data_IF_101288976005
#
_entry.id   IF_101288976005
#
_cell.length_a   1.000
_cell.length_b   1.000
_cell.length_c   1.000
_cell.angle_alpha   90.00
_cell.angle_beta   90.00
_cell.angle_gamma   90.00
#
_symmetry.space_group_name_H-M   'P 1'
#
loop_
_entity.id
_entity.type
_entity.pdbx_description
1 polymer ?
#
# COMPACT_ATOMS: atom_id res chain seq x y z
N UNK A 1 -7.54 -14.54 14.51
CA UNK A 1 -6.18 -14.00 13.29
C UNK A 1 -7.97 -13.67 12.38
N UNK A 2 -7.33 -12.18 11.88
CA UNK A 2 -8.61 -11.13 11.34
C UNK A 2 -8.19 -12.07 9.54
N UNK A 3 -9.62 -12.73 9.20
CA UNK A 3 -9.55 -13.44 7.66
C UNK A 3 -10.35 -12.96 6.88
N UNK A 4 -11.00 -11.72 7.33
CA UNK A 4 -12.18 -10.04 6.57
C UNK A 4 -11.45 -9.18 6.49
N UNK A 5 -11.40 -8.66 5.29
CA UNK A 5 -11.37 -7.32 4.85
C UNK A 5 -12.87 -6.34 5.66
N UNK A 6 -12.67 -5.12 6.22
CA UNK A 6 -13.71 -4.61 6.34
C UNK A 6 -13.26 -2.92 6.08
N UNK A 7 -14.23 -2.00 6.22
CA UNK A 7 -13.65 -0.39 6.38
C UNK A 7 -12.84 0.13 7.08
N UNK A 8 -12.33 0.64 6.46
CA UNK A 8 -11.11 1.74 7.67
C UNK A 8 -9.44 0.44 7.88
N UNK A 9 -9.62 -1.00 7.42
CA UNK A 9 -8.56 -1.89 7.28
C UNK A 9 -7.36 -0.86 6.39
N UNK A 10 -6.17 -1.04 6.80
CA UNK A 10 -5.12 -0.54 6.20
C UNK A 10 -4.50 -1.90 5.54
N UNK A 11 -3.73 -2.08 4.00
CA UNK A 11 -3.43 -2.95 3.28
C UNK A 11 -2.43 -2.42 2.96
N UNK A 12 -1.16 -3.24 3.12
CA UNK A 12 0.16 -2.61 2.61
C UNK A 12 1.43 -3.65 1.25
N UNK A 13 1.58 -3.62 0.95
CA UNK A 13 2.81 -3.98 -0.10
C UNK A 13 3.48 -2.88 -0.52
N UNK A 14 4.83 -3.46 -1.85
CA UNK A 14 5.51 -2.89 -2.34
C UNK A 14 5.73 -2.86 -3.88
N UNK A 15 5.91 -1.46 -4.37
CA UNK A 15 6.13 -1.05 -5.47
C UNK A 15 7.21 -1.05 -5.81
N UNK A 16 8.31 -2.08 -6.41
CA UNK A 16 9.79 -2.06 -6.54
C UNK A 16 10.26 -2.02 -5.00
N UNK A 17 10.86 -1.32 -4.46
CA UNK A 17 11.67 -1.22 -3.01
C UNK A 17 10.71 -0.14 -2.05
N UNK A 18 9.78 0.65 -2.78
CA UNK A 18 8.97 1.65 -1.85
C UNK A 18 7.37 0.60 -1.46
N UNK A 19 7.60 1.11 -0.14
CA UNK A 19 6.41 0.41 0.50
C UNK A 19 5.20 1.45 0.22
N UNK A 20 4.19 0.76 -0.12
CA UNK A 20 2.73 1.74 -0.62
C UNK A 20 1.72 0.92 0.44
N UNK A 21 1.06 2.10 1.16
CA UNK A 21 -0.37 1.85 1.57
C UNK A 21 -1.78 2.41 1.04
N UNK A 22 -2.29 1.24 1.43
CA UNK A 22 -3.84 1.61 0.85
C UNK A 22 -4.99 1.45 1.98
N UNK A 23 -6.16 2.34 1.93
CA UNK A 23 -6.87 2.06 2.89
C UNK A 23 -8.45 1.55 2.31
N UNK A 24 -9.26 0.24 2.93
CA UNK A 24 -10.39 -0.16 2.45
C UNK A 24 -11.52 0.98 2.47
N UNK A 25 -11.93 1.61 1.51
CA UNK A 25 -13.25 2.15 1.64
C UNK A 25 -14.55 1.44 1.83
N UNK A 26 -14.89 0.20 1.08
CA UNK A 26 -15.86 -0.87 1.18
C UNK A 26 -15.29 -2.05 1.06
N UNK A 27 -16.02 -3.03 1.28
CA UNK A 27 -16.18 -4.38 1.06
C UNK A 27 -17.23 -5.01 0.58
N UNK A 28 -16.72 -5.48 -0.39
CA UNK A 28 -17.99 -6.82 -1.00
C UNK A 28 -17.94 -7.97 -0.64
N UNK A 29 -18.47 -9.02 -0.85
CA UNK A 29 -17.85 -10.20 -0.55
C UNK A 29 -16.73 -10.94 -1.36
N UNK A 30 -16.69 -10.38 -2.41
CA UNK A 30 -15.62 -10.91 -3.32
C UNK A 30 -14.32 -9.77 -3.52
N UNK A 31 -14.67 -8.68 -3.79
CA UNK A 31 -14.13 -7.08 -4.10
C UNK A 31 -13.87 -6.36 -3.47
N UNK A 32 -12.62 -5.17 -2.86
CA UNK A 32 -12.93 -4.01 -1.96
C UNK A 32 -12.47 -3.04 -2.99
N UNK A 33 -13.16 -1.92 -2.32
CA UNK A 33 -12.48 -0.57 -2.91
C UNK A 33 -11.70 -0.06 -2.09
N UNK A 34 -10.60 0.38 -2.49
CA UNK A 34 -9.36 1.14 -2.30
C UNK A 34 -9.05 2.42 -2.28
N UNK A 35 -8.59 3.47 -1.47
CA UNK A 35 -7.62 4.36 -2.11
C UNK A 35 -6.42 4.36 -1.22
N UNK A 36 -4.95 4.92 -2.43
CA UNK A 36 -3.84 5.06 -1.73
C UNK A 36 -4.07 6.49 -1.06
N UNK A 37 -3.41 5.98 -0.20
CA UNK A 37 -3.02 6.88 1.23
C UNK A 37 -1.60 7.19 1.54
N UNK A 38 -1.26 8.49 2.37
CA UNK A 38 -0.05 8.72 2.18
C UNK A 38 0.81 7.90 3.18
N UNK A 39 2.23 7.61 3.29
CA UNK A 39 3.11 7.07 4.63
C UNK A 39 3.75 8.43 5.20
N UNK A 40 4.02 7.86 6.52
CA UNK A 40 5.01 8.59 7.24
C UNK A 40 6.67 7.98 7.33
N UNK A 41 7.22 8.73 7.02
CA UNK A 41 8.58 7.83 7.14
C UNK A 41 9.26 8.39 8.86
N UNK A 42 9.26 7.30 9.29
CA UNK A 42 10.01 7.60 10.87
C UNK A 42 11.02 7.52 10.77
N UNK A 43 12.28 6.37 10.25
CA UNK A 43 13.50 6.42 9.83
C UNK A 43 14.10 6.63 8.64
N UNK A 44 15.40 7.49 8.32
CA UNK A 44 15.62 7.98 7.27
C UNK A 44 17.26 7.55 7.19
N UNK A 45 17.70 6.75 6.66
CA UNK A 45 19.20 6.58 6.29
C UNK A 45 19.59 6.20 5.09
N UNK A 46 20.33 6.87 4.36
CA UNK A 46 20.50 7.42 2.86
C UNK A 46 19.22 7.10 1.87
N UNK A 47 19.23 6.42 1.45
CA UNK A 47 17.70 5.58 0.86
C UNK A 47 16.50 4.81 1.45
N UNK A 48 17.46 4.42 2.25
CA UNK A 48 16.55 3.46 2.90
C UNK A 48 15.84 4.02 4.07
N UNK A 49 13.85 3.97 4.55
CA UNK A 49 13.45 4.23 5.48
C UNK A 49 12.70 3.38 6.09
N UNK A 50 11.77 3.60 7.15
CA UNK A 50 10.78 2.86 7.56
C UNK A 50 9.18 3.70 7.81
N UNK A 51 8.03 2.81 7.32
CA UNK A 51 7.58 3.82 6.79
C UNK A 51 6.23 3.44 7.76
N UNK A 52 4.83 4.50 8.43
CA UNK A 52 3.53 3.51 8.91
C UNK A 52 2.55 4.94 7.66
N UNK A 53 1.54 4.22 7.78
CA UNK A 53 0.28 4.92 6.82
C UNK A 53 -0.16 6.38 7.62
N UNK A 54 -0.63 6.73 6.69
CA UNK A 54 -1.46 7.95 7.49
C UNK A 54 -3.08 7.72 7.36
N UNK A 55 -4.00 7.35 7.97
CA UNK A 55 -5.12 6.95 7.24
C UNK A 55 -5.91 8.28 7.23
N UNK A 56 -6.68 7.84 6.13
CA UNK A 56 -8.13 9.77 6.09
C UNK A 56 -7.07 10.22 5.28
N UNK A 57 -5.66 10.04 4.50
CA UNK A 57 -4.94 10.70 3.79
C UNK A 57 -5.65 10.74 2.07
N UNK A 58 -6.25 9.42 2.06
CA UNK A 58 -6.47 9.37 0.69
C UNK A 58 -6.94 10.51 0.01
N UNK A 59 -6.71 10.83 -1.57
CA UNK A 59 -6.96 11.96 -1.82
C UNK A 59 -7.90 11.56 -3.69
N UNK A 60 -7.32 10.77 -3.94
CA UNK A 60 -7.45 9.89 -5.28
C UNK A 60 -9.33 8.92 -4.73
N UNK A 61 -9.71 8.92 -6.28
CA UNK A 61 -10.61 7.90 -6.87
C UNK A 61 -10.69 6.95 -6.40
N UNK A 62 -11.52 6.47 -5.44
CA UNK A 62 -11.29 4.86 -5.62
C UNK A 62 -11.44 4.03 -6.57
N UNK A 63 -11.14 2.70 -6.08
CA UNK A 63 -10.50 2.32 -7.07
C UNK A 63 -10.85 0.12 -6.65
N UNK A 64 -11.22 -0.30 -7.54
CA UNK A 64 -11.83 -1.83 -7.15
C UNK A 64 -11.20 -3.03 -7.58
N UNK A 65 -10.87 -3.59 -6.51
CA UNK A 65 -9.54 -4.66 -6.76
C UNK A 65 -10.83 -6.15 -6.37
N UNK A 66 -10.69 -7.71 -6.98
CA UNK A 66 -10.65 -8.53 -6.70
C UNK A 66 -10.25 -9.38 -5.25
N UNK A 67 -10.59 -9.32 -4.07
CA UNK A 67 -10.02 -9.86 -3.03
C UNK A 67 -9.42 -11.81 -3.17
N UNK A 68 -8.05 -11.59 -2.60
CA UNK A 68 -7.55 -13.03 -3.20
C UNK A 68 -8.30 -13.94 -2.22
N UNK A 69 -8.51 -15.35 -2.83
CA UNK A 69 -9.52 -16.68 -2.59
C UNK A 69 -9.28 -16.81 -1.26
N UNK A 70 -10.43 -17.54 -0.33
CA UNK A 70 -9.84 -17.96 0.92
C UNK A 70 -8.86 -19.18 0.90
N UNK A 71 -8.01 -19.02 1.99
CA UNK A 71 -7.01 -19.89 1.74
C UNK A 71 -6.19 -19.93 0.87
N UNK A 72 -5.53 -18.62 -0.24
CA UNK A 72 -4.85 -18.22 -1.19
C UNK A 72 -3.47 -17.76 -0.29
N UNK A 73 -3.91 -16.91 1.31
CA UNK A 73 -3.10 -15.86 1.83
C UNK A 73 -3.96 -16.39 3.39
N UNK A 74 -2.73 -16.56 4.31
CA UNK A 74 -3.19 -16.59 5.95
C UNK A 74 -3.67 -15.26 6.46
N UNK A 75 -3.17 -14.03 5.87
CA UNK A 75 -3.93 -12.53 5.72
C UNK A 75 -4.48 -12.32 4.30
N UNK A 76 -6.08 -11.47 4.77
CA UNK A 76 -6.91 -11.09 3.40
C UNK A 76 -5.95 -9.75 2.53
N UNK A 77 -6.39 -10.32 1.45
CA UNK A 77 -5.33 -9.00 0.56
C UNK A 77 -5.55 -9.41 -1.01
N UNK A 78 -5.33 -8.22 -1.86
CA UNK A 78 -5.76 -7.62 -3.37
C UNK A 78 -4.18 -7.73 -4.20
N UNK A 79 -4.33 -8.28 -5.79
CA UNK A 79 -3.58 -7.43 -6.24
C UNK A 79 -3.83 -5.99 -6.56
N UNK A 80 -3.18 -5.17 -6.91
CA UNK A 80 -2.95 -3.93 -7.47
C UNK A 80 -2.95 -3.72 -8.89
N UNK A 81 -1.72 -4.55 -9.01
CA UNK A 81 -1.03 -4.68 -10.17
C UNK A 81 -0.24 -5.99 -10.62
N UNK A 82 0.10 -6.13 -11.82
CA UNK A 82 1.05 -7.18 -12.11
C UNK A 82 2.15 -8.00 -11.16
N UNK A 83 2.64 -6.48 -10.69
CA UNK A 83 3.83 -6.25 -10.17
C UNK A 83 3.52 -5.75 -8.64
N UNK A 84 2.60 -5.54 -8.33
CA UNK A 84 2.00 -5.19 -6.73
C UNK A 84 0.92 -6.07 -6.17
N UNK A 85 1.33 -6.91 -4.65
CA UNK A 85 0.15 -7.45 -3.96
C UNK A 85 0.06 -6.85 -2.83
N UNK A 86 -0.81 -6.27 -2.10
CA UNK A 86 -1.30 -6.00 -0.82
C UNK A 86 -1.77 -7.06 0.18
N UNK A 87 -1.41 -7.13 1.08
CA UNK A 87 -1.99 -7.45 2.12
C UNK A 87 -2.43 -6.95 3.58
N UNK A 88 -3.42 -7.27 4.44
CA UNK A 88 -3.55 -6.51 5.69
C UNK A 88 -2.14 -6.09 6.28
N UNK A 89 -2.17 -4.79 6.61
CA UNK A 89 -1.52 -4.36 7.73
C UNK A 89 -1.34 -5.10 9.39
N UNK A 90 0.09 -5.46 9.31
CA UNK A 90 -0.05 -6.08 11.17
C UNK A 90 0.02 -4.41 12.17
N UNK A 91 0.11 -3.68 11.67
CA UNK A 91 0.41 -2.69 12.78
C UNK A 91 1.99 -2.00 12.96
N UNK A 92 2.94 -2.94 12.53
CA UNK A 92 4.13 -2.68 12.72
C UNK A 92 4.80 -1.88 11.48
N UNK A 93 5.83 -0.79 11.68
CA UNK A 93 6.75 -0.08 10.34
C UNK A 93 6.88 -0.85 9.69
N UNK A 94 6.85 -0.65 8.43
CA UNK A 94 7.68 -1.09 7.12
C UNK A 94 8.75 -1.06 6.11
N UNK A 95 9.91 -1.60 6.86
CA UNK A 95 11.34 -1.08 5.97
C UNK A 95 11.00 -1.09 4.33
N UNK A 96 11.66 0.04 3.83
CA UNK A 96 11.42 0.42 2.09
C UNK A 96 12.70 0.79 1.90
N UNK A 97 12.39 1.16 0.48
CA UNK A 97 13.96 2.13 0.06
C UNK A 97 13.81 2.80 -1.08
N UNK A 98 13.79 4.40 -1.23
CA UNK A 98 13.26 5.38 -2.28
C UNK A 98 13.96 4.60 -3.90
N UNK A 99 12.94 4.34 -4.41
CA UNK A 99 12.93 4.11 -6.28
C UNK A 99 13.92 5.20 -6.33
N UNK A 100 15.51 4.58 -6.71
CA UNK A 100 16.39 5.82 -7.22
C UNK A 100 16.06 6.38 -8.53
N UNK A 101 15.99 5.16 -9.37
CA UNK A 101 15.46 5.55 -10.87
C UNK A 101 14.28 6.47 -11.15
N UNK A 102 13.38 5.81 -10.07
CA UNK A 102 11.91 6.77 -10.26
C UNK A 102 11.77 8.57 -10.06
N UNK A 103 12.69 8.48 -8.70
CA UNK A 103 13.39 9.66 -8.18
C UNK A 103 13.60 10.72 -9.49
N UNK A 104 14.86 10.19 -9.78
CA UNK A 104 16.17 10.38 -10.92
C UNK A 104 15.23 11.29 -11.74
N UNK A 105 14.34 10.03 -12.25
CA UNK A 105 13.47 10.77 -13.09
C UNK A 105 12.36 12.13 -13.13
N UNK A 106 12.01 12.32 -11.95
CA UNK A 106 11.28 12.98 -11.55
C UNK A 106 11.58 14.51 -11.31
N UNK A 107 13.14 14.27 -10.78
CA UNK A 107 14.14 15.68 -10.59
C UNK A 107 14.12 15.95 -11.45
N UNK A 108 14.05 15.55 -12.81
CA UNK A 108 15.01 15.96 -14.36
C UNK A 108 13.46 16.30 -15.00
N UNK A 109 12.16 15.81 -14.30
CA UNK A 109 11.11 16.80 -15.09
C UNK A 109 10.86 17.70 -14.35
N UNK A 110 11.23 17.96 -13.07
CA UNK A 110 11.10 19.12 -12.63
C UNK A 110 12.32 20.29 -13.02
N UNK A 111 13.06 19.29 -13.06
CA UNK A 111 14.50 21.18 -13.57
C UNK A 111 14.11 21.58 -14.94
N UNK A 112 13.21 21.11 -16.06
CA UNK A 112 12.65 21.48 -16.84
C UNK A 112 12.05 22.67 -17.01
#
# INVERSE_FOLDING_TARGET
MKTVLKKGDILVGYRGTEVEFYEVVRVTPKTVLLVSIQKKLLDVNSIEYTAVPIPGSGEKTPFRRWIFPSGLSEVPGCRISDSELVFLWDGSPRRGAVDWERWKKQVCELEK
#
